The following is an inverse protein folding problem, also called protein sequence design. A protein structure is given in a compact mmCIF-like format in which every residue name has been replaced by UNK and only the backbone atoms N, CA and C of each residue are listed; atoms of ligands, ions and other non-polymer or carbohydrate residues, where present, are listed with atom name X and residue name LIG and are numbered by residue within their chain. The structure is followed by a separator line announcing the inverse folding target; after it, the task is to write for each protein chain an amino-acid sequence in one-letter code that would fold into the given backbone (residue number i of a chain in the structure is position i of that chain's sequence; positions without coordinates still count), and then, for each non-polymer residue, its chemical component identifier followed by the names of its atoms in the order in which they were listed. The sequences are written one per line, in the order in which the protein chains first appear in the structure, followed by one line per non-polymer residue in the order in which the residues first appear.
data_IF_474840622255
#
_entry.id   IF_474840622255
#
_cell.length_a   1.000
_cell.length_b   1.000
_cell.length_c   1.000
_cell.angle_alpha   90.00
_cell.angle_beta   90.00
_cell.angle_gamma   90.00
#
_symmetry.space_group_name_H-M   'P 1'
#
loop_
_entity.id
_entity.type
_entity.pdbx_description
1 polymer ?
#
# COMPACT_ATOMS: atom_id res chain seq x y z
N UNK A 1 2.47 27.70 7.09
CA UNK A 1 1.14 27.78 7.62
C UNK A 1 0.59 28.92 8.61
N UNK A 2 1.23 28.81 9.81
CA UNK A 2 0.74 30.05 10.70
C UNK A 2 1.03 31.23 10.31
N UNK A 3 2.19 31.56 9.69
CA UNK A 3 2.51 32.90 9.25
C UNK A 3 1.45 33.46 8.07
N UNK A 4 0.99 32.71 7.09
CA UNK A 4 0.23 33.04 5.96
C UNK A 4 -0.94 33.22 6.93
N UNK A 5 -1.77 32.66 7.67
CA UNK A 5 -3.26 32.58 8.52
C UNK A 5 -3.01 33.96 9.17
N UNK A 6 -1.71 34.19 9.65
CA UNK A 6 -1.55 35.06 10.52
C UNK A 6 -1.54 36.58 9.81
N UNK A 7 -0.72 36.55 8.43
CA UNK A 7 -0.97 37.50 7.82
C UNK A 7 -2.43 37.85 7.32
N UNK A 8 -3.14 37.09 7.07
CA UNK A 8 -4.32 37.17 6.47
C UNK A 8 -5.98 37.48 7.44
N UNK A 9 -5.81 37.07 8.70
CA UNK A 9 -6.58 37.36 9.71
C UNK A 9 -6.02 39.09 10.25
N UNK A 10 -4.63 39.41 10.02
CA UNK A 10 -4.67 40.74 10.32
C UNK A 10 -4.76 41.67 9.42
N UNK A 11 -4.94 41.29 7.85
CA UNK A 11 -6.12 42.29 6.96
C UNK A 11 -7.37 42.20 6.78
N UNK A 12 -8.27 41.03 7.51
CA UNK A 12 -9.43 40.93 7.07
C UNK A 12 -10.24 41.18 8.98
N UNK A 13 -11.36 42.12 8.30
CA UNK A 13 -12.14 42.44 9.45
C UNK A 13 -13.20 40.93 9.51
N UNK A 14 -13.12 40.76 10.56
CA UNK A 14 -13.95 39.96 11.10
C UNK A 14 -15.55 39.62 10.84
N UNK A 15 -15.72 38.35 9.66
CA UNK A 15 -17.04 38.43 9.32
C UNK A 15 -18.01 37.92 10.28
N UNK A 16 -19.57 37.80 10.12
CA UNK A 16 -20.04 37.24 11.20
C UNK A 16 -19.92 35.46 10.65
N UNK A 17 -20.45 34.29 11.25
CA UNK A 17 -20.10 33.00 10.81
C UNK A 17 -21.51 32.78 10.37
N UNK A 18 -21.21 32.64 8.61
CA UNK A 18 -22.87 32.19 8.30
C UNK A 18 -23.21 30.74 7.89
N UNK A 19 -23.84 30.64 8.68
CA UNK A 19 -24.38 28.70 8.53
C UNK A 19 -25.49 28.31 7.52
N UNK A 20 -25.38 27.69 6.88
CA UNK A 20 -26.31 26.95 6.27
C UNK A 20 -26.39 25.73 5.67
N UNK A 21 -27.70 24.90 5.44
CA UNK A 21 -27.43 23.73 5.24
C UNK A 21 -26.49 22.98 4.17
N UNK A 22 -25.52 22.32 3.74
CA UNK A 22 -24.68 21.91 2.59
C UNK A 22 -25.61 22.16 1.12
N UNK A 23 -27.23 21.60 1.63
CA UNK A 23 -27.53 21.40 -0.06
C UNK A 23 -28.10 22.89 -0.43
N UNK A 24 -27.89 23.62 0.63
CA UNK A 24 -28.41 24.95 -0.16
C UNK A 24 -27.02 25.49 -1.03
N UNK A 25 -26.03 25.32 -1.01
CA UNK A 25 -24.87 25.94 -1.73
C UNK A 25 -25.13 25.05 -2.99
N UNK A 26 -25.15 26.10 -4.19
CA UNK A 26 -24.76 25.72 -5.39
C UNK A 26 -23.31 25.25 -6.05
N UNK A 27 -22.99 26.45 -6.18
CA UNK A 27 -21.02 26.69 -6.06
C UNK A 27 -20.52 27.60 -4.72
N UNK A 28 -19.27 27.50 -4.47
CA UNK A 28 -18.52 28.46 -3.93
C UNK A 28 -16.90 28.33 -4.34
N UNK A 29 -16.24 29.16 -4.27
CA UNK A 29 -14.76 28.89 -4.72
C UNK A 29 -14.12 29.98 -3.02
N UNK A 30 -13.03 29.84 -2.72
CA UNK A 30 -12.25 30.34 -1.64
C UNK A 30 -11.92 31.84 -1.96
N UNK A 31 -12.41 32.83 -1.25
CA UNK A 31 -11.99 34.37 -1.67
C UNK A 31 -13.00 34.12 -2.60
N UNK A 32 -14.02 34.05 -3.01
CA UNK A 32 -14.98 33.63 -4.04
C UNK A 32 -16.52 34.11 -3.34
N UNK A 33 -17.71 34.51 -4.84
CA UNK A 33 -18.92 34.35 -3.76
C UNK A 33 -19.76 32.92 -3.90
N UNK A 34 -20.50 33.03 -3.12
CA UNK A 34 -21.34 31.63 -2.53
C UNK A 34 -22.36 32.32 -3.53
N UNK A 35 -22.55 30.84 -3.90
CA UNK A 35 -24.08 31.11 -5.11
C UNK A 35 -25.06 29.90 -4.45
N UNK A 36 -25.90 30.14 -4.44
CA UNK A 36 -27.26 29.12 -3.53
C UNK A 36 -28.15 28.48 -4.66
N UNK A 37 -28.49 27.63 -4.82
CA UNK A 37 -29.96 26.54 -5.42
C UNK A 37 -31.04 27.74 -5.43
N UNK A 38 -31.09 27.65 -6.23
CA UNK A 38 -32.83 28.44 -6.51
C UNK A 38 -33.75 27.36 -5.99
N UNK A 39 -35.06 28.00 -4.99
CA UNK A 39 -35.82 27.55 -5.00
C UNK A 39 -36.69 26.63 -5.67
N UNK A 40 -36.86 27.55 -7.18
CA UNK A 40 -37.46 26.70 -8.44
C UNK A 40 -37.26 25.35 -8.57
N UNK A 41 -35.60 24.92 -8.49
CA UNK A 41 -35.11 23.94 -9.52
C UNK A 41 -34.35 23.08 -8.12
N UNK A 42 -35.10 21.95 -8.71
CA UNK A 42 -34.01 20.50 -7.69
C UNK A 42 -32.61 20.57 -8.07
N UNK A 43 -31.88 20.60 -6.47
CA UNK A 43 -30.37 20.85 -6.62
C UNK A 43 -29.77 19.63 -7.44
N UNK A 44 -28.56 19.90 -8.47
CA UNK A 44 -27.97 18.49 -9.05
C UNK A 44 -27.45 17.96 -8.16
N UNK A 45 -28.03 16.51 -8.73
CA UNK A 45 -27.50 15.63 -7.74
C UNK A 45 -25.98 15.23 -6.94
N UNK A 46 -25.40 15.34 -7.63
CA UNK A 46 -23.55 15.28 -7.03
C UNK A 46 -23.08 16.56 -6.60
N UNK A 47 -22.52 16.49 -5.45
CA UNK A 47 -21.90 17.67 -5.05
C UNK A 47 -20.12 16.45 -4.92
N UNK A 48 -19.47 17.99 -5.42
CA UNK A 48 -17.61 18.11 -5.54
C UNK A 48 -17.41 19.22 -4.72
N UNK A 49 -16.42 18.38 -3.58
CA UNK A 49 -15.39 19.58 -3.44
C UNK A 49 -13.91 19.29 -3.67
N UNK A 50 -13.23 20.30 -3.73
CA UNK A 50 -12.38 20.05 -3.66
C UNK A 50 -10.96 20.90 -2.45
N UNK A 51 -10.48 20.17 -2.24
CA UNK A 51 -9.08 20.63 -0.92
C UNK A 51 -7.83 20.67 -1.49
N UNK A 52 -7.22 21.95 -0.58
CA UNK A 52 -6.06 21.64 -1.10
C UNK A 52 -5.24 22.09 0.66
N UNK A 53 -3.73 22.32 0.59
CA UNK A 53 -3.42 22.40 2.17
C UNK A 53 -4.00 23.22 3.07
N UNK A 54 -4.33 24.53 2.55
CA UNK A 54 -5.32 25.09 3.46
C UNK A 54 -6.96 24.78 3.53
N UNK A 55 -7.28 23.78 3.36
CA UNK A 55 -8.65 23.24 3.80
C UNK A 55 -9.74 23.05 2.27
N UNK A 56 -11.19 23.43 2.81
CA UNK A 56 -11.86 23.35 1.56
C UNK A 56 -11.43 24.50 0.14
N UNK A 57 -11.22 24.32 -0.98
CA UNK A 57 -10.85 25.51 -2.21
C UNK A 57 -11.78 26.00 -2.81
N UNK A 58 -13.26 24.17 -2.83
CA UNK A 58 -13.59 24.81 -4.05
C UNK A 58 -15.16 24.10 -3.54
N UNK A 59 -16.39 24.31 -3.72
CA UNK A 59 -17.44 23.11 -3.66
C UNK A 59 -18.36 23.62 -5.03
N UNK A 60 -18.44 22.48 -5.48
CA UNK A 60 -19.74 22.91 -6.92
C UNK A 60 -20.23 21.64 -6.81
N UNK A 61 -21.62 21.24 -7.33
CA UNK A 61 -23.13 20.57 -8.02
C UNK A 61 -22.69 20.87 -9.28
N UNK A 62 -22.73 19.07 -9.31
CA UNK A 62 -22.53 18.21 -10.95
C UNK A 62 -23.84 17.40 -10.80
N UNK A 63 -24.35 17.42 -12.28
CA UNK A 63 -25.63 17.04 -13.08
C UNK A 63 -25.17 15.66 -12.96
N UNK A 64 -24.22 15.03 -12.89
CA UNK A 64 -24.01 13.43 -12.86
C UNK A 64 -22.70 13.01 -12.40
N UNK A 65 -22.46 11.87 -11.81
CA UNK A 65 -20.77 11.66 -10.67
C UNK A 65 -19.75 11.46 -12.22
N UNK A 66 -18.78 12.11 -12.13
CA UNK A 66 -18.19 12.21 -13.28
C UNK A 66 -17.60 10.69 -13.36
N UNK A 67 -16.94 10.36 -14.63
CA UNK A 67 -16.80 8.99 -15.31
C UNK A 67 -15.88 9.19 -14.62
N UNK A 68 -14.67 7.66 -13.85
CA UNK A 68 -13.80 7.58 -13.71
C UNK A 68 -12.90 7.66 -15.06
N UNK A 69 -11.37 8.53 -14.67
CA UNK A 69 -10.44 8.74 -15.93
C UNK A 69 -8.75 8.80 -15.61
N UNK A 70 -7.97 7.55 -16.04
CA UNK A 70 -6.73 7.29 -15.85
C UNK A 70 -5.32 8.39 -15.55
N UNK A 71 -6.15 9.55 -16.17
CA UNK A 71 -5.53 11.06 -16.27
C UNK A 71 -4.74 11.75 -15.25
N UNK A 72 -6.13 11.07 -13.74
CA UNK A 72 -5.58 11.56 -12.93
C UNK A 72 -4.60 11.11 -11.58
N UNK A 73 -3.70 9.96 -12.10
CA UNK A 73 -3.52 9.38 -11.06
C UNK A 73 -2.05 9.74 -10.47
N UNK A 74 -1.57 10.92 -11.06
CA UNK A 74 -0.66 11.37 -10.48
C UNK A 74 -0.77 12.76 -9.22
N UNK A 75 -0.44 12.36 -7.85
CA UNK A 75 -0.75 13.63 -7.17
C UNK A 75 -0.14 14.93 -7.41
N UNK A 76 -0.31 15.27 -8.72
CA UNK A 76 0.44 17.06 -9.18
C UNK A 76 0.00 17.74 -8.43
N UNK A 77 -1.29 17.70 -7.75
CA UNK A 77 -1.39 19.36 -6.93
C UNK A 77 -1.41 19.25 -5.72
N UNK A 78 -1.00 18.16 -4.89
CA UNK A 78 -1.36 18.14 -3.38
C UNK A 78 -3.25 18.24 -3.24
N UNK A 79 -3.83 18.30 -3.90
CA UNK A 79 -5.35 18.33 -4.03
C UNK A 79 -6.14 17.16 -3.28
N UNK A 80 -7.23 16.92 -2.91
CA UNK A 80 -7.87 16.10 -2.36
C UNK A 80 -9.75 15.97 -2.67
N UNK A 81 -10.28 15.29 -3.07
CA UNK A 81 -11.36 15.25 -3.61
C UNK A 81 -12.42 14.60 -2.55
N UNK A 82 -13.82 15.04 -2.42
CA UNK A 82 -14.82 14.46 -1.94
C UNK A 82 -16.34 15.13 -3.33
N UNK A 83 -16.35 13.24 -4.10
CA UNK A 83 -17.07 13.39 -5.23
C UNK A 83 -18.25 12.49 -4.62
N UNK A 84 -19.92 12.78 -3.78
CA UNK A 84 -20.68 11.97 -3.19
C UNK A 84 -21.76 12.51 -3.51
N UNK A 85 -22.54 11.69 -4.02
CA UNK A 85 -24.17 12.10 -3.84
C UNK A 85 -24.79 12.55 -2.81
N UNK A 86 -25.89 13.64 -2.99
CA UNK A 86 -26.11 14.91 -2.00
C UNK A 86 -27.26 14.15 -0.97
N UNK A 87 -27.36 12.70 -1.06
CA UNK A 87 -28.74 12.22 -0.17
C UNK A 87 -27.50 11.57 0.73
N UNK A 88 -26.46 11.20 0.39
CA UNK A 88 -25.04 10.57 1.11
C UNK A 88 -24.90 11.69 2.21
N UNK A 89 -25.13 13.08 2.19
CA UNK A 89 -24.30 14.25 2.42
C UNK A 89 -25.54 14.97 3.71
N UNK A 90 -27.02 14.10 3.78
CA UNK A 90 -28.09 14.90 4.61
C UNK A 90 -27.34 14.86 6.13
N UNK A 91 -27.73 16.19 6.30
CA UNK A 91 -27.86 16.82 7.69
C UNK A 91 -26.05 17.74 7.84
N UNK A 92 -25.55 17.79 6.61
CA UNK A 92 -24.06 18.00 6.73
C UNK A 92 -24.50 19.71 6.65
N UNK A 93 -24.09 20.63 7.77
CA UNK A 93 -23.92 21.60 7.37
C UNK A 93 -22.60 22.77 6.81
N UNK A 94 -22.62 23.59 5.91
CA UNK A 94 -21.57 24.41 5.83
C UNK A 94 -21.53 25.80 7.10
N UNK A 95 -20.26 26.34 7.47
CA UNK A 95 -19.97 27.33 8.06
C UNK A 95 -19.26 28.42 7.47
N UNK A 96 -19.46 29.40 6.91
CA UNK A 96 -18.69 30.44 5.90
C UNK A 96 -17.98 31.63 7.20
N UNK A 97 -16.83 31.77 7.22
CA UNK A 97 -16.70 32.51 7.85
C UNK A 97 -15.47 32.73 6.81
N UNK A 98 -14.85 34.80 6.62
CA UNK A 98 -13.27 34.71 6.53
C UNK A 98 -12.84 34.05 4.93
N UNK A 99 -13.43 34.01 4.45
CA UNK A 99 -13.72 33.63 3.05
C UNK A 99 -13.24 31.71 3.20
N UNK A 100 -13.49 31.44 4.14
CA UNK A 100 -12.70 29.77 4.23
C UNK A 100 -14.48 29.27 4.31
N UNK A 101 -14.40 27.93 3.76
CA UNK A 101 -15.80 26.66 4.11
C UNK A 101 -15.21 25.58 5.06
N UNK A 102 -15.89 25.60 5.98
CA UNK A 102 -15.92 25.06 6.85
C UNK A 102 -17.24 23.72 6.84
N UNK A 103 -17.09 22.05 7.29
CA UNK A 103 -17.99 21.45 7.06
C UNK A 103 -18.34 20.77 8.35
N UNK A 104 -19.80 21.46 9.00
CA UNK A 104 -20.02 20.82 10.10
C UNK A 104 -21.40 19.66 9.97
N UNK A 105 -20.19 18.55 10.45
CA UNK A 105 -20.92 17.26 10.35
C UNK A 105 -22.05 17.04 11.43
N UNK A 106 -23.41 16.23 11.21
CA UNK A 106 -24.23 15.90 12.25
C UNK A 106 -23.66 14.88 13.35
N UNK A 107 -24.79 15.08 14.23
CA UNK A 107 -23.62 14.17 15.55
C UNK A 107 -23.98 12.69 14.98
N UNK A 108 -24.67 12.29 14.52
CA UNK A 108 -24.76 10.88 13.95
C UNK A 108 -24.16 10.71 12.43
N UNK A 109 -23.54 10.19 12.08
CA UNK A 109 -23.10 9.56 10.76
C UNK A 109 -23.11 8.30 9.93
N UNK A 110 -24.88 8.09 10.39
CA UNK A 110 -24.57 6.89 9.76
C UNK A 110 -25.18 6.86 8.37
N UNK A 111 -26.02 7.96 7.96
CA UNK A 111 -25.79 8.43 6.65
C UNK A 111 -25.12 8.98 6.56
N UNK A 112 -24.38 9.68 6.48
CA UNK A 112 -23.06 10.71 6.04
C UNK A 112 -21.99 9.74 5.08
N UNK A 113 -21.45 9.91 3.58
CA UNK A 113 -20.17 9.83 3.26
C UNK A 113 -19.76 10.81 2.98
N UNK A 114 -18.23 10.94 3.30
CA UNK A 114 -17.31 11.78 3.02
C UNK A 114 -15.81 10.91 2.86
N UNK A 115 -15.66 10.18 1.76
CA UNK A 115 -15.14 9.79 1.09
C UNK A 115 -13.98 10.47 0.64
N UNK A 116 -12.68 10.81 1.38
CA UNK A 116 -11.45 11.47 0.72
C UNK A 116 -10.65 10.77 -0.11
N UNK A 117 -10.54 11.48 -1.59
CA UNK A 117 -9.84 10.58 -2.75
C UNK A 117 -8.91 11.51 -3.10
N UNK A 118 -7.58 10.92 -3.62
CA UNK A 118 -6.34 11.47 -4.56
C UNK A 118 -6.88 12.34 -5.73
N UNK A 119 -8.08 11.41 -6.63
CA UNK A 119 -8.42 11.80 -8.08
C UNK A 119 -10.07 12.87 -8.00
N UNK A 120 -10.01 13.75 -8.86
CA UNK A 120 -11.04 14.95 -9.06
C UNK A 120 -12.24 13.72 -9.55
N UNK A 121 -12.39 12.39 -10.24
CA UNK A 121 -13.00 11.93 -10.90
C UNK A 121 -13.21 10.07 -10.45
N UNK A 122 -13.34 10.26 -8.81
CA UNK A 122 -13.20 9.02 -8.12
C UNK A 122 -13.82 7.47 -9.20
N UNK A 123 -13.49 6.41 -8.66
CA UNK A 123 -14.22 5.45 -9.35
C UNK A 123 -15.12 5.45 -8.57
N UNK A 124 -16.11 4.49 -8.70
CA UNK A 124 -17.42 4.34 -8.12
C UNK A 124 -16.93 3.08 -7.29
N UNK A 125 -17.02 3.11 -5.61
CA UNK A 125 -16.88 2.12 -4.49
C UNK A 125 -17.53 1.15 -5.11
N UNK A 126 -18.41 1.35 -5.39
CA UNK A 126 -19.69 -0.02 -5.91
C UNK A 126 -19.09 -1.40 -6.97
N UNK A 127 -18.19 -0.30 -7.91
CA UNK A 127 -17.59 -1.30 -8.94
C UNK A 127 -16.26 -1.40 -8.60
N UNK A 128 -15.97 -1.11 -6.74
CA UNK A 128 -14.18 -1.59 -7.04
C UNK A 128 -15.04 -3.17 -6.05
N UNK A 129 -13.77 -3.83 -6.74
CA UNK A 129 -13.48 -4.68 -5.67
C UNK A 129 -12.77 -4.74 -4.83
N UNK A 130 -13.13 -5.27 -3.71
CA UNK A 130 -12.22 -5.12 -3.23
C UNK A 130 -11.87 -5.94 -1.30
N UNK A 131 -10.88 -6.34 -0.87
CA UNK A 131 -10.91 -7.15 0.69
C UNK A 131 -9.40 -6.76 1.63
N UNK A 132 -10.18 -6.22 2.72
CA UNK A 132 -11.28 -6.18 3.70
C UNK A 132 -12.42 -5.13 2.72
N UNK A 133 -13.72 -5.15 3.30
CA UNK A 133 -14.20 -3.99 2.81
C UNK A 133 -15.07 -3.26 3.80
N UNK A 134 -13.98 -2.87 4.85
CA UNK A 134 -14.44 -1.84 6.06
C UNK A 134 -14.12 -0.60 5.26
N UNK A 135 -15.68 -0.22 5.19
CA UNK A 135 -15.80 1.24 4.68
C UNK A 135 -16.95 1.85 5.66
N UNK A 136 -16.11 2.98 6.15
CA UNK A 136 -16.59 4.07 7.43
C UNK A 136 -17.13 5.16 6.01
N UNK A 137 -17.42 5.80 7.29
CA UNK A 137 -18.29 7.48 6.94
C UNK A 137 -17.44 8.14 6.50
N UNK A 138 -16.05 8.15 7.24
CA UNK A 138 -14.93 9.41 6.58
C UNK A 138 -13.88 8.58 6.55
N UNK A 139 -13.48 8.53 5.61
CA UNK A 139 -12.48 7.45 5.24
C UNK A 139 -11.55 8.15 3.98
N UNK A 140 -10.12 7.79 3.98
CA UNK A 140 -9.53 8.36 2.76
C UNK A 140 -8.99 7.73 1.67
N UNK A 141 -9.37 7.53 0.87
CA UNK A 141 -9.64 6.35 -0.28
C UNK A 141 -8.23 7.29 -1.62
N UNK A 142 -7.17 6.31 -2.26
CA UNK A 142 -6.74 6.52 -2.96
C UNK A 142 -6.67 5.07 -4.05
N UNK A 143 -6.25 6.00 -5.48
CA UNK A 143 -6.39 4.95 -6.55
C UNK A 143 -5.22 5.81 -7.60
N UNK A 144 -4.31 4.37 -7.97
CA UNK A 144 -3.17 4.81 -8.79
C UNK A 144 -3.17 3.69 -9.66
N UNK A 145 -2.88 4.64 -10.93
CA UNK A 145 -2.73 3.17 -12.09
C UNK A 145 -1.38 2.43 -12.09
N UNK A 146 -1.53 1.80 -12.03
CA UNK A 146 -0.38 0.02 -11.97
C UNK A 146 0.77 0.51 -12.83
N UNK A 147 0.56 0.83 -13.85
CA UNK A 147 1.21 1.54 -15.14
C UNK A 147 2.27 2.56 -14.87
N UNK A 148 1.49 3.37 -13.99
CA UNK A 148 2.31 4.94 -13.68
C UNK A 148 3.24 4.77 -12.47
N UNK A 149 3.11 3.71 -11.60
CA UNK A 149 4.27 3.17 -10.28
C UNK A 149 4.99 2.78 -10.90
N UNK A 150 6.16 2.29 -9.58
CA UNK A 150 7.69 1.68 -10.02
C UNK A 150 7.34 0.78 -9.12
N UNK A 151 6.65 0.41 -8.12
CA UNK A 151 6.51 -0.63 -6.99
C UNK A 151 5.69 -0.58 -5.88
N UNK A 152 5.10 -1.57 -4.90
CA UNK A 152 4.52 -1.17 -3.92
C UNK A 152 5.24 -1.99 -2.62
N UNK A 153 5.26 -0.91 -1.44
CA UNK A 153 5.89 -1.76 -0.40
C UNK A 153 4.42 -1.62 0.66
N UNK A 154 4.59 -3.39 1.15
CA UNK A 154 3.54 -3.67 2.08
C UNK A 154 4.26 -4.15 3.21
N UNK A 155 3.43 -3.51 4.32
CA UNK A 155 4.41 -3.71 5.58
C UNK A 155 3.71 -4.66 6.49
N UNK A 156 3.89 -5.79 6.86
CA UNK A 156 3.37 -7.00 7.51
C UNK A 156 3.60 -6.78 8.94
N UNK A 157 2.80 -7.32 9.36
CA UNK A 157 2.72 -7.82 10.65
C UNK A 157 2.69 -9.45 10.31
N UNK A 158 3.34 -10.40 10.89
CA UNK A 158 3.71 -11.55 10.55
C UNK A 158 2.43 -12.35 9.85
N UNK A 159 1.41 -12.20 10.44
CA UNK A 159 0.36 -12.96 9.98
C UNK A 159 -1.07 -11.46 9.33
N UNK A 160 -0.36 -10.11 9.14
CA UNK A 160 -1.75 -9.20 8.71
C UNK A 160 -0.69 -8.05 7.78
N UNK A 161 -1.66 -7.57 6.74
CA UNK A 161 -0.75 -6.83 6.08
C UNK A 161 -1.54 -4.83 7.06
N UNK A 162 -0.71 -4.66 7.57
CA UNK A 162 -0.82 -3.46 8.31
C UNK A 162 -1.07 -1.61 7.48
N UNK A 163 -0.74 -2.12 6.20
CA UNK A 163 -0.40 -0.50 5.75
C UNK A 163 0.49 -0.91 4.21
N UNK A 164 0.54 -0.52 3.15
CA UNK A 164 0.92 -0.01 1.34
C UNK A 164 1.46 1.19 1.83
N UNK A 165 2.77 1.26 1.08
CA UNK A 165 3.34 2.67 0.49
C UNK A 165 3.58 2.03 -0.81
N UNK A 166 2.76 3.40 -1.93
CA UNK A 166 3.36 3.27 -3.34
C UNK A 166 4.57 4.33 -3.72
N UNK A 167 5.37 3.44 -4.63
CA UNK A 167 6.34 4.23 -5.28
C UNK A 167 5.94 4.62 -6.41
N UNK A 168 5.89 6.20 -6.53
CA UNK A 168 5.73 6.42 -8.11
C UNK A 168 7.20 6.64 -9.05
N UNK A 169 8.13 6.91 -7.55
CA UNK A 169 9.98 6.72 -8.70
C UNK A 169 10.71 5.73 -7.84
N UNK A 170 11.73 5.25 -8.50
CA UNK A 170 12.95 4.36 -7.84
C UNK A 170 12.97 4.94 -6.54
N UNK A 171 13.50 6.20 -6.35
CA UNK A 171 13.92 7.01 -5.21
C UNK A 171 13.24 7.18 -4.55
N UNK A 172 12.02 7.18 -4.30
CA UNK A 172 10.77 7.54 -3.30
C UNK A 172 11.03 6.97 -1.86
N UNK A 173 11.21 7.77 -1.05
CA UNK A 173 10.96 7.40 0.43
C UNK A 173 10.29 6.71 1.33
N UNK A 174 10.64 5.89 1.73
CA UNK A 174 9.42 5.20 2.59
C UNK A 174 9.52 5.67 4.28
N UNK A 175 10.36 6.96 4.55
CA UNK A 175 10.32 7.50 5.88
C UNK A 175 8.84 7.70 6.54
N UNK A 176 7.81 8.40 5.89
CA UNK A 176 6.78 9.00 6.54
C UNK A 176 5.91 8.30 6.56
N UNK A 177 5.41 6.99 5.70
CA UNK A 177 4.81 5.65 6.17
C UNK A 177 5.68 4.51 7.15
N UNK A 178 6.79 4.55 7.27
CA UNK A 178 7.78 3.95 8.59
C UNK A 178 7.62 4.79 9.08
N UNK A 179 7.78 5.73 9.91
CA UNK A 179 7.05 6.92 10.85
C UNK A 179 5.95 6.75 11.30
N UNK A 180 4.61 6.88 10.24
CA UNK A 180 3.32 6.26 10.91
C UNK A 180 3.18 5.09 11.21
N UNK A 181 3.69 3.95 10.73
CA UNK A 181 3.51 2.43 10.84
C UNK A 181 3.87 2.73 12.57
N UNK A 182 5.22 3.17 12.48
CA UNK A 182 6.14 2.28 13.88
C UNK A 182 5.36 3.55 15.31
N UNK A 183 5.30 3.99 14.41
CA UNK A 183 5.01 5.10 15.71
C UNK A 183 3.47 5.46 16.56
N UNK A 184 2.70 5.28 15.25
CA UNK A 184 1.41 5.35 15.22
C UNK A 184 0.29 3.99 15.52
N UNK A 185 0.95 2.79 14.84
CA UNK A 185 0.07 1.55 14.80
C UNK A 185 0.68 0.36 15.79
N UNK A 186 1.49 0.58 16.44
CA UNK A 186 2.13 -0.47 17.78
C UNK A 186 0.91 -1.16 18.24
N UNK A 187 0.86 -1.87 17.54
CA UNK A 187 -0.65 -3.37 18.63
C UNK A 187 0.49 -4.48 19.89
N UNK A 188 0.71 -3.34 21.40
CA UNK A 188 1.47 -3.80 21.77
C UNK A 188 2.82 -4.33 21.73
N UNK A 189 3.80 -4.09 23.18
CA UNK A 189 5.27 -4.68 23.11
C UNK A 189 5.51 -5.30 22.59
N UNK A 190 5.20 -6.40 22.17
CA UNK A 190 5.00 -8.07 22.17
C UNK A 190 5.69 -8.29 20.45
N UNK A 191 5.18 -7.23 19.94
CA UNK A 191 5.80 -7.54 18.34
C UNK A 191 7.12 -6.65 17.89
N UNK A 192 7.77 -7.67 17.09
CA UNK A 192 9.33 -7.04 16.47
C UNK A 192 8.92 -5.93 15.31
N UNK A 193 10.01 -5.24 14.85
CA UNK A 193 9.76 -4.31 13.55
C UNK A 193 8.92 -5.28 12.54
N UNK A 194 7.65 -4.57 11.73
CA UNK A 194 6.98 -4.73 10.91
C UNK A 194 8.15 -5.38 9.71
N UNK A 195 7.53 -6.70 8.53
CA UNK A 195 8.42 -7.24 7.35
C UNK A 195 7.85 -6.17 6.47
N UNK A 196 8.72 -6.13 5.93
CA UNK A 196 8.69 -4.84 4.24
C UNK A 196 9.04 -5.63 2.97
N UNK A 197 7.61 -6.15 2.45
CA UNK A 197 7.80 -7.14 0.98
C UNK A 197 7.48 -5.84 0.11
N UNK A 198 8.41 -5.64 -0.72
CA UNK A 198 8.38 -4.60 -2.02
C UNK A 198 7.96 -5.46 -2.92
N UNK A 199 6.94 -5.14 -3.64
CA UNK A 199 6.49 -5.54 -4.91
C UNK A 199 7.33 -4.78 -6.33
N UNK A 200 8.30 -4.92 -6.80
CA UNK A 200 8.71 -4.64 -7.64
C UNK A 200 7.76 -4.08 -9.02
N UNK A 201 7.20 -3.16 -9.83
CA UNK A 201 6.53 -2.86 -10.98
C UNK A 201 7.23 -2.33 -12.03
N UNK A 202 8.36 -3.35 -12.63
CA UNK A 202 8.87 -2.56 -13.77
C UNK A 202 8.32 -2.12 -14.90
N UNK A 203 8.58 -1.30 -16.07
CA UNK A 203 8.15 -0.72 -16.81
C UNK A 203 7.29 -1.71 -18.45
N UNK A 204 8.43 -2.69 -17.97
CA UNK A 204 8.00 -4.17 -19.15
C UNK A 204 7.75 -5.09 -18.77
N UNK A 205 6.65 -5.34 -17.31
CA UNK A 205 6.08 -6.28 -16.47
C UNK A 205 4.58 -5.44 -16.65
N UNK A 206 3.97 -6.50 -15.87
CA UNK A 206 2.32 -5.79 -15.77
C UNK A 206 1.49 -6.88 -14.96
N UNK A 207 0.99 -6.33 -13.93
CA UNK A 207 -0.24 -7.21 -13.11
C UNK A 207 -1.67 -7.29 -14.01
N UNK A 208 -1.30 -8.96 -14.19
CA UNK A 208 -2.63 -9.69 -15.21
C UNK A 208 -3.74 -10.51 -14.05
N UNK A 209 -3.29 -10.80 -12.93
CA UNK A 209 -3.78 -10.75 -11.95
C UNK A 209 -4.09 -10.35 -10.83
N UNK A 210 -5.19 -10.07 -9.80
CA UNK A 210 -5.51 -9.14 -7.76
C UNK A 210 -6.34 -10.51 -7.57
N UNK A 211 -5.49 -10.76 -6.80
CA UNK A 211 -6.37 -11.70 -5.30
C UNK A 211 -5.81 -11.46 -4.10
N UNK A 212 -7.09 -11.53 -2.64
CA UNK A 212 -6.76 -11.58 -1.64
C UNK A 212 -7.38 -12.35 -0.82
N UNK A 213 -6.46 -12.68 0.12
CA UNK A 213 -7.40 -13.65 1.74
C UNK A 213 -7.43 -13.09 3.11
N UNK A 214 -8.46 -13.44 4.06
CA UNK A 214 -8.14 -13.07 5.05
C UNK A 214 -9.17 -12.94 6.18
N UNK A 215 -9.92 -12.78 6.67
CA UNK A 215 -11.46 -13.11 7.76
C UNK A 215 -11.52 -10.66 7.42
N UNK A 216 -12.97 -10.61 8.19
CA UNK A 216 -13.55 -9.56 7.09
C UNK A 216 -13.47 -8.66 7.52
N UNK A 217 -12.48 -8.42 8.95
CA UNK A 217 -11.50 -7.35 9.12
C UNK A 217 -10.35 -7.20 8.75
N UNK A 218 -9.70 -8.07 8.07
CA UNK A 218 -8.78 -8.12 7.95
C UNK A 218 -7.58 -9.28 6.68
N UNK A 219 -6.36 -8.03 6.26
CA UNK A 219 -5.91 -8.82 4.93
C UNK A 219 -5.00 -10.09 5.26
N UNK A 220 -4.81 -10.58 5.02
CA UNK A 220 -4.08 -11.89 5.36
C UNK A 220 -2.85 -12.26 4.13
N UNK A 221 -3.37 -12.57 2.91
CA UNK A 221 -2.91 -12.54 1.86
C UNK A 221 -2.93 -11.65 0.59
N UNK A 222 -1.76 -11.26 -0.14
CA UNK A 222 -2.49 -10.93 -1.45
C UNK A 222 -1.55 -11.30 -2.19
N UNK A 223 -2.30 -12.12 -3.75
CA UNK A 223 -1.85 -12.43 -4.35
C UNK A 223 -1.92 -11.76 -5.89
N UNK A 224 -0.76 -12.06 -6.22
CA UNK A 224 -0.55 -11.32 -8.14
C UNK A 224 0.23 -11.84 -8.55
N UNK A 225 -0.29 -12.02 -9.85
CA UNK A 225 0.49 -12.77 -10.93
C UNK A 225 0.70 -11.35 -12.07
N UNK A 226 2.05 -11.51 -12.49
CA UNK A 226 2.85 -10.65 -13.20
C UNK A 226 3.22 -11.85 -14.65
N UNK A 227 2.59 -10.89 -15.59
CA UNK A 227 3.17 -11.16 -16.91
C UNK A 227 4.33 -11.98 -17.28
N UNK A 228 5.43 -11.30 -16.99
CA UNK A 228 6.43 -11.72 -17.04
C UNK A 228 7.52 -12.37 -15.44
N UNK A 229 7.54 -11.58 -14.62
CA UNK A 229 7.73 -12.18 -13.34
C UNK A 229 6.65 -13.54 -12.76
N UNK A 230 5.93 -13.90 -13.01
CA UNK A 230 4.62 -14.73 -12.92
C UNK A 230 3.93 -14.94 -11.39
N UNK A 231 3.85 -15.43 -10.54
CA UNK A 231 3.02 -16.11 -9.37
C UNK A 231 3.85 -15.18 -8.23
N UNK A 232 3.05 -14.48 -7.10
CA UNK A 232 3.51 -13.82 -6.60
C UNK A 232 2.75 -13.57 -4.69
N UNK A 233 3.28 -14.23 -3.99
CA UNK A 233 1.93 -14.25 -2.89
C UNK A 233 2.90 -13.15 -1.39
N UNK A 234 1.85 -12.34 -1.35
CA UNK A 234 2.48 -11.43 -0.38
C UNK A 234 1.59 -11.89 1.16
N UNK A 235 2.25 -11.86 2.37
CA UNK A 235 1.51 -12.33 3.32
C UNK A 235 1.37 -13.98 3.28
N UNK A 236 0.03 -14.41 4.30
CA UNK A 236 0.02 -15.80 4.35
C UNK A 236 -1.75 -15.98 4.43
N UNK A 237 -1.81 -17.19 4.14
CA UNK A 237 -3.45 -17.52 4.43
C UNK A 237 -3.33 -18.44 6.31
N UNK A 238 -4.02 -18.10 6.86
CA UNK A 238 -4.25 -18.74 7.85
C UNK A 238 -5.33 -19.73 7.82
N UNK A 239 -5.07 -20.89 8.90
CA UNK A 239 -6.00 -21.82 9.24
C UNK A 239 -7.23 -21.20 9.13
N UNK A 240 -8.68 -21.50 8.27
CA UNK A 240 -9.86 -20.71 8.86
C UNK A 240 -10.12 -19.89 8.15
N UNK A 241 -9.39 -19.43 7.41
CA UNK A 241 -9.88 -17.64 6.75
C UNK A 241 -10.64 -17.97 5.10
N UNK A 242 -11.43 -17.37 4.72
CA UNK A 242 -12.60 -17.49 4.02
C UNK A 242 -11.73 -17.95 2.45
N UNK A 243 -12.43 -18.34 1.38
CA UNK A 243 -11.93 -18.39 0.11
C UNK A 243 -11.10 -17.56 -0.63
N UNK A 244 -10.12 -17.62 -1.45
CA UNK A 244 -9.30 -16.31 -1.71
C UNK A 244 -10.64 -15.27 -2.67
N UNK A 245 -10.45 -14.34 -2.54
CA UNK A 245 -10.97 -13.57 -3.67
C UNK A 245 -10.51 -12.93 -4.77
N UNK A 246 -10.94 -12.85 -5.77
CA UNK A 246 -10.84 -11.83 -7.06
C UNK A 246 -11.25 -10.57 -7.01
N UNK A 247 -9.88 -9.55 -6.90
CA UNK A 247 -10.54 -8.69 -6.99
C UNK A 247 -9.88 -7.47 -8.25
N UNK A 248 -9.08 -7.84 -9.40
CA UNK A 248 -9.59 -7.89 -10.80
C UNK A 248 -8.31 -9.43 -11.68
N UNK A 249 -8.90 -9.21 -13.02
CA UNK A 249 -8.00 -10.00 -13.50
C UNK A 249 -8.28 -9.69 -15.09
N UNK A 250 -7.40 -9.69 -15.88
CA UNK A 250 -6.94 -9.01 -17.11
C UNK A 250 -6.38 -7.75 -17.06
N UNK A 251 -5.81 -7.04 -17.86
CA UNK A 251 -4.74 -5.96 -18.78
C UNK A 251 -6.10 -4.63 -17.90
N UNK A 252 -5.45 -3.65 -17.29
CA UNK A 252 -5.41 -2.11 -17.53
C UNK A 252 -6.68 -1.74 -15.72
N UNK A 253 -5.58 -2.30 -14.96
CA UNK A 253 -6.36 -2.37 -13.62
C UNK A 253 -6.28 -1.42 -12.34
N UNK A 254 -6.77 -0.51 -12.29
CA UNK A 254 -6.52 0.90 -11.47
C UNK A 254 -6.50 0.15 -9.58
N UNK A 255 -5.31 0.56 -8.84
CA UNK A 255 -5.24 0.04 -7.31
C UNK A 255 -6.33 1.12 -6.64
N UNK A 256 -7.48 0.62 -6.16
CA UNK A 256 -8.06 1.19 -4.75
C UNK A 256 -7.49 0.95 -3.62
N UNK A 257 -7.01 1.70 -2.48
CA UNK A 257 -6.69 1.57 -1.33
C UNK A 257 -7.22 2.58 -0.12
N UNK A 258 -7.63 2.01 1.14
CA UNK A 258 -7.80 2.99 2.21
C UNK A 258 -6.83 3.43 2.93
N UNK A 259 -5.99 4.27 2.63
CA UNK A 259 -5.16 5.30 3.90
C UNK A 259 -5.62 4.62 5.07
N UNK A 260 -4.90 3.80 6.28
CA UNK A 260 -5.39 2.51 7.38
C UNK A 260 -5.23 4.17 8.50
N UNK A 261 -6.30 4.66 9.11
CA UNK A 261 -5.92 5.52 10.54
C UNK A 261 -5.63 4.72 11.19
N UNK A 262 -4.89 5.91 12.30
CA UNK A 262 -4.26 5.73 13.52
C UNK A 262 -4.67 3.91 14.60
N UNK A 263 -4.23 3.38 14.79
CA UNK A 263 -4.29 1.87 15.25
C UNK A 263 -5.36 0.77 14.30
N UNK A 264 -5.30 1.05 12.99
CA UNK A 264 -6.05 0.50 11.96
C UNK A 264 -5.12 -0.41 11.09
N UNK A 265 -5.58 -1.37 11.15
CA UNK A 265 -5.10 -2.09 9.99
C UNK A 265 -5.36 -1.66 8.55
N UNK A 266 -4.80 -1.80 6.86
CA UNK A 266 -5.69 -1.58 5.97
C UNK A 266 -7.10 -1.93 5.68
N UNK A 267 -7.72 -1.26 5.54
CA UNK A 267 -9.01 -1.48 5.85
C UNK A 267 -10.16 -1.84 4.52
N UNK A 268 -9.17 -1.60 3.32
CA UNK A 268 -9.63 -1.82 1.84
C UNK A 268 -8.31 -1.55 1.42
N UNK A 269 -8.44 -2.65 0.01
CA UNK A 269 -7.44 -3.17 -0.56
C UNK A 269 -7.70 -3.95 -1.98
N UNK A 270 -8.02 -3.05 -3.08
CA UNK A 270 -9.16 -3.36 -3.83
C UNK A 270 -8.41 -2.84 -5.21
N UNK A 271 -9.08 -3.24 -6.49
CA UNK A 271 -8.91 -2.68 -7.83
C UNK A 271 -10.38 -2.64 -8.14
N UNK A 272 -10.32 -1.24 -8.79
CA UNK A 272 -11.48 -0.94 -9.91
C UNK A 272 -10.91 -1.66 -11.44
N UNK A 273 -11.90 -1.84 -12.11
CA UNK A 273 -12.00 -2.48 -13.71
C UNK A 273 -12.94 -1.71 -14.27
N UNK A 274 -12.96 -0.46 -15.69
CA UNK A 274 -13.92 0.01 -16.31
C UNK A 274 -15.35 -1.13 -16.57
N UNK A 275 -14.83 -2.37 -16.92
CA UNK A 275 -15.51 -3.11 -17.52
C UNK A 275 -15.15 -5.13 -16.71
N UNK A 276 -16.05 -4.97 -15.98
CA UNK A 276 -16.20 -6.68 -15.29
C UNK A 276 -15.68 -7.35 -16.34
N UNK A 277 -14.42 -8.33 -16.04
CA UNK A 277 -13.80 -8.74 -17.29
C UNK A 277 -14.60 -10.67 -16.65
N UNK A 278 -15.36 -11.31 -18.11
CA UNK A 278 -16.10 -11.94 -18.14
C UNK A 278 -14.32 -13.05 -17.75
N UNK A 279 -14.51 -13.12 -15.91
CA UNK A 279 -13.66 -14.27 -15.53
C UNK A 279 -14.37 -15.60 -15.56
N UNK A 280 -13.33 -16.57 -16.71
CA UNK A 280 -13.98 -17.63 -16.41
C UNK A 280 -13.29 -18.19 -15.02
N UNK A 281 -13.61 -18.73 -14.19
CA UNK A 281 -13.17 -18.90 -12.60
C UNK A 281 -12.63 -20.12 -12.82
N UNK A 282 -12.67 -20.95 -13.77
CA UNK A 282 -11.42 -22.33 -14.08
C UNK A 282 -10.68 -21.89 -15.07
N UNK A 283 -10.21 -20.69 -15.72
CA UNK A 283 -8.56 -19.95 -15.60
C UNK A 283 -8.21 -19.16 -14.46
N UNK A 284 -8.70 -19.35 -13.39
CA UNK A 284 -8.16 -19.12 -11.94
C UNK A 284 -6.93 -19.15 -11.59
N UNK A 285 -5.85 -18.41 -11.14
CA UNK A 285 -4.40 -18.84 -10.78
C UNK A 285 -4.30 -19.62 -9.75
N UNK A 286 -3.34 -20.90 -9.56
CA UNK A 286 -3.87 -22.09 -8.50
C UNK A 286 -2.18 -21.46 -7.99
N UNK A 287 -2.01 -20.66 -6.97
CA UNK A 287 -0.83 -19.90 -6.06
C UNK A 287 -0.53 -21.22 -5.03
N UNK A 288 0.69 -21.61 -5.34
CA UNK A 288 1.17 -22.66 -3.96
C UNK A 288 0.45 -22.20 -2.54
N UNK A 289 -0.01 -23.04 -1.90
CA UNK A 289 -0.55 -23.27 -0.49
C UNK A 289 0.70 -22.61 0.20
N UNK A 290 1.54 -21.64 1.01
CA UNK A 290 2.67 -21.45 1.72
C UNK A 290 2.40 -22.40 2.88
N UNK A 291 1.41 -22.94 3.24
CA UNK A 291 1.25 -23.97 4.06
C UNK A 291 1.66 -25.70 4.07
N UNK A 292 2.30 -25.64 2.69
CA UNK A 292 3.34 -27.00 2.88
C UNK A 292 4.79 -26.18 3.63
N UNK A 293 5.53 -25.63 3.35
CA UNK A 293 6.55 -24.35 4.01
C UNK A 293 6.48 -23.69 4.97
N UNK A 294 5.51 -24.23 5.97
CA UNK A 294 5.49 -23.55 7.28
C UNK A 294 6.41 -23.64 8.19
N UNK A 295 7.12 -23.48 8.72
CA UNK A 295 8.36 -23.45 9.58
C UNK A 295 7.39 -22.82 11.12
N UNK A 296 6.07 -22.40 10.95
CA UNK A 296 5.42 -22.31 12.00
C UNK A 296 4.56 -20.77 12.13
N UNK A 297 3.71 -20.31 13.24
CA UNK A 297 2.37 -20.14 12.60
C UNK A 297 2.75 -18.02 12.60
N UNK A 298 4.20 -17.92 12.68
CA UNK A 298 5.04 -16.08 12.86
C UNK A 298 5.56 -16.03 12.08
N UNK A 299 5.76 -16.75 10.81
CA UNK A 299 7.34 -16.85 9.73
C UNK A 299 6.68 -16.17 8.42
N UNK A 300 6.94 -15.16 8.17
CA UNK A 300 6.84 -15.01 6.90
C UNK A 300 7.64 -15.75 5.67
N UNK A 301 7.16 -16.49 4.20
CA UNK A 301 7.53 -16.75 3.73
C UNK A 301 7.88 -15.99 1.84
N UNK A 302 8.67 -16.44 1.05
CA UNK A 302 8.79 -15.82 0.03
C UNK A 302 9.55 -16.82 -0.83
N UNK A 303 9.66 -16.49 -2.14
CA UNK A 303 10.36 -17.56 -3.01
C UNK A 303 10.74 -16.70 -4.40
N UNK A 304 11.86 -17.32 -4.99
CA UNK A 304 11.63 -16.57 -6.23
C UNK A 304 12.47 -17.91 -7.21
N UNK A 305 12.57 -17.56 -8.59
CA UNK A 305 13.25 -18.89 -9.59
C UNK A 305 14.83 -18.01 -9.78
N UNK A 306 15.72 -18.72 -9.39
CA UNK A 306 17.07 -18.74 -9.54
C UNK A 306 17.48 -18.19 -11.23
N UNK A 307 16.67 -19.05 -12.08
CA UNK A 307 16.85 -19.20 -13.81
C UNK A 307 16.80 -18.20 -14.39
N UNK A 308 17.68 -17.72 -15.02
CA UNK A 308 17.13 -16.40 -15.91
C UNK A 308 17.63 -15.03 -15.32
N UNK A 309 18.33 -15.17 -14.18
CA UNK A 309 18.35 -14.05 -13.64
C UNK A 309 19.91 -13.62 -14.31
N UNK A 310 19.87 -12.11 -14.05
CA UNK A 310 20.55 -10.92 -14.69
C UNK A 310 21.49 -10.55 -13.91
N UNK A 311 21.10 -10.39 -12.97
CA UNK A 311 22.12 -9.36 -11.65
C UNK A 311 21.09 -9.43 -10.43
N UNK A 312 21.11 -9.78 -8.95
CA UNK A 312 21.15 -9.89 -7.73
C UNK A 312 21.53 -8.15 -7.41
N UNK A 313 20.32 -7.70 -6.43
CA UNK A 313 20.55 -6.62 -5.19
C UNK A 313 20.42 -7.27 -4.18
N UNK A 314 20.88 -6.82 -2.94
CA UNK A 314 21.17 -7.67 -1.77
C UNK A 314 20.88 -6.38 -0.85
N UNK A 315 20.30 -6.64 -0.09
CA UNK A 315 19.54 -5.55 1.39
C UNK A 315 20.50 -6.17 2.73
N UNK A 316 20.91 -5.02 3.06
CA UNK A 316 21.83 -5.99 4.32
C UNK A 316 21.37 -4.83 5.73
N UNK A 317 21.42 -5.26 6.76
CA UNK A 317 21.50 -4.62 8.18
C UNK A 317 22.53 -3.55 7.98
N UNK A 318 22.66 -2.34 8.58
CA UNK A 318 23.82 -1.28 8.94
C UNK A 318 25.16 -1.62 8.79
N UNK A 319 25.62 -2.67 8.92
CA UNK A 319 26.91 -3.47 8.86
C UNK A 319 27.38 -3.98 7.62
N UNK A 320 26.58 -4.29 6.66
CA UNK A 320 27.16 -4.74 5.43
C UNK A 320 27.14 -6.86 5.98
N UNK A 321 27.30 -6.94 6.89
CA UNK A 321 27.52 -8.60 7.76
C UNK A 321 26.16 -9.15 7.52
N UNK A 322 24.80 -8.94 7.68
CA UNK A 322 23.74 -9.78 7.56
C UNK A 322 22.86 -9.09 6.36
N UNK A 323 22.44 -9.77 5.71
CA UNK A 323 21.30 -10.30 4.53
C UNK A 323 19.99 -10.20 5.37
N UNK A 324 18.96 -8.62 4.62
CA UNK A 324 17.66 -8.70 5.14
C UNK A 324 16.54 -9.24 4.17
N UNK A 325 16.92 -9.29 2.69
CA UNK A 325 16.32 -9.50 1.35
C UNK A 325 17.17 -9.56 0.23
N UNK A 326 16.40 -10.11 -0.86
CA UNK A 326 17.05 -10.01 -2.19
C UNK A 326 16.18 -9.82 -3.14
N UNK A 327 16.58 -8.86 -4.04
CA UNK A 327 15.79 -8.34 -5.53
C UNK A 327 16.87 -8.66 -6.71
N UNK A 328 16.10 -9.83 -7.58
CA UNK A 328 16.43 -10.56 -8.57
C UNK A 328 15.89 -9.62 -9.46
N UNK A 329 16.58 -9.53 -10.51
CA UNK A 329 16.81 -8.67 -11.86
C UNK A 329 16.63 -10.50 -12.75
N UNK A 330 15.53 -10.33 -13.72
CA UNK A 330 15.66 -11.46 -14.65
C UNK A 330 16.12 -10.97 -16.25
N UNK A 331 16.89 -11.62 -17.23
CA UNK A 331 16.73 -11.25 -18.34
C UNK A 331 15.60 -10.90 -19.06
N UNK A 332 14.28 -11.14 -19.11
CA UNK A 332 13.43 -11.03 -19.34
C UNK A 332 12.48 -9.76 -19.00
N UNK A 333 13.31 -8.99 -18.32
CA UNK A 333 12.78 -7.65 -17.56
C UNK A 333 11.97 -7.61 -16.28
N UNK A 334 11.50 -8.80 -16.11
CA UNK A 334 10.73 -9.04 -14.79
C UNK A 334 11.93 -8.48 -13.58
N UNK A 335 11.46 -8.39 -12.40
CA UNK A 335 12.09 -8.22 -10.91
C UNK A 335 11.25 -9.39 -9.80
N UNK A 336 11.49 -9.77 -9.20
CA UNK A 336 11.50 -10.45 -7.29
C UNK A 336 11.73 -10.24 -6.19
N UNK A 337 11.48 -9.79 -4.88
CA UNK A 337 11.92 -9.90 -4.06
C UNK A 337 11.68 -11.35 -3.06
N UNK A 338 12.97 -11.44 -2.28
CA UNK A 338 12.45 -12.37 -1.13
C UNK A 338 13.11 -11.73 0.32
N UNK A 339 12.62 -11.90 1.52
CA UNK A 339 13.06 -11.28 2.53
C UNK A 339 12.36 -10.09 2.77
N UNK A 340 12.90 -9.51 3.39
CA UNK A 340 12.72 -8.04 3.64
C UNK A 340 13.60 -6.76 3.44
N UNK A 341 12.58 -6.35 2.52
CA UNK A 341 13.41 -5.48 0.93
C UNK A 341 12.91 -4.00 1.45
N UNK A 342 14.11 -3.23 1.81
CA UNK A 342 13.83 -1.53 2.74
C UNK A 342 14.63 -1.02 1.56
N UNK A 343 13.78 -0.97 0.22
CA UNK A 343 14.41 0.21 -0.96
C UNK A 343 14.46 1.20 -0.34
N UNK A 344 15.52 1.93 -0.80
CA UNK A 344 16.07 3.88 -0.58
C UNK A 344 16.35 3.72 0.87
N UNK A 345 16.04 2.82 1.39
CA UNK A 345 16.45 2.59 3.28
C UNK A 345 17.74 1.82 3.66
N UNK A 346 18.16 0.48 3.26
CA UNK A 346 18.77 -0.37 3.79
C UNK A 346 20.14 0.20 2.87
N UNK A 347 21.51 -0.51 2.98
CA UNK A 347 22.49 -0.43 2.41
C UNK A 347 22.41 -1.42 1.27
N UNK A 348 22.79 -1.52 -0.12
CA UNK A 348 22.44 -2.26 -0.75
C UNK A 348 24.01 -2.77 -1.43
N UNK A 349 24.35 -3.95 -2.21
CA UNK A 349 25.08 -4.53 -2.65
C UNK A 349 24.64 -4.87 -4.13
N UNK A 350 24.95 -4.38 -5.48
CA UNK A 350 24.78 -5.28 -6.87
C UNK A 350 26.07 -6.18 -7.19
N UNK A 351 25.27 -7.84 -7.86
CA UNK A 351 25.86 -8.51 -8.26
C UNK A 351 25.40 -8.96 -9.46
N UNK A 352 26.56 -8.65 -10.44
CA UNK A 352 25.97 -9.27 -11.50
C UNK A 352 26.27 -10.59 -12.24
N UNK A 353 25.22 -11.20 -13.05
CA UNK A 353 25.48 -12.09 -13.77
C UNK A 353 26.13 -13.65 -12.62
N UNK A 354 25.46 -13.84 -11.28
CA UNK A 354 25.66 -14.76 -10.68
C UNK A 354 25.90 -15.90 -11.02
N UNK A 355 26.71 -16.80 -10.58
CA UNK A 355 27.10 -18.25 -10.90
C UNK A 355 26.89 -19.26 -9.95
N UNK A 356 27.01 -18.63 -8.83
CA UNK A 356 26.74 -19.65 -7.54
C UNK A 356 26.35 -18.69 -6.57
N UNK A 357 25.62 -19.18 -5.31
CA UNK A 357 25.58 -18.68 -3.94
C UNK A 357 26.11 -19.54 -2.99
N UNK A 358 26.39 -18.89 -2.13
CA UNK A 358 27.23 -19.14 -0.59
C UNK A 358 25.97 -18.45 0.47
N UNK A 359 25.40 -19.39 1.33
CA UNK A 359 25.08 -19.00 2.14
C UNK A 359 25.45 -19.46 3.78
N UNK A 360 25.28 -18.67 4.99
CA UNK A 360 25.19 -19.33 6.15
C UNK A 360 24.37 -18.68 7.57
N UNK A 361 23.59 -19.35 8.40
CA UNK A 361 23.19 -18.41 9.48
C UNK A 361 23.85 -18.50 10.43
N UNK A 362 24.11 -17.39 10.73
CA UNK A 362 25.24 -17.09 12.17
C UNK A 362 24.21 -16.63 13.13
N UNK A 363 25.09 -16.69 14.02
CA UNK A 363 24.23 -16.08 15.66
C UNK A 363 24.84 -15.29 16.30
N UNK A 364 24.53 -13.72 15.60
CA UNK A 364 25.40 -12.50 16.16
C UNK A 364 26.05 -12.65 17.26
N UNK A 365 27.12 -12.29 17.81
CA UNK A 365 28.83 -12.37 18.63
C UNK A 365 27.83 -11.04 19.97
N UNK A 366 26.91 -11.40 20.91
CA UNK A 366 26.38 -10.50 21.57
C UNK A 366 27.16 -9.47 22.54
N UNK A 367 27.77 -8.61 22.00
CA UNK A 367 28.38 -7.75 23.27
C UNK A 367 27.62 -7.69 24.63
N UNK A 368 27.73 -8.61 25.72
CA UNK A 368 27.78 -8.60 26.79
C UNK A 368 26.70 -9.32 27.22
N UNK A 369 26.38 -10.84 27.29
CA UNK A 369 26.42 -11.41 28.34
C UNK A 369 25.25 -11.20 29.51
N UNK A 370 24.02 -10.51 29.24
CA UNK A 370 22.85 -10.69 30.13
C UNK A 370 21.95 -11.00 29.20
N UNK A 371 21.00 -12.59 29.61
CA UNK A 371 19.85 -12.17 29.75
C UNK A 371 19.06 -12.61 28.22
N UNK A 372 19.21 -13.80 28.01
CA UNK A 372 17.58 -14.83 27.70
C UNK A 372 16.54 -14.38 27.66
N UNK A 373 16.07 -13.94 25.89
CA UNK A 373 14.85 -14.80 25.45
C UNK A 373 15.67 -15.08 23.73
N UNK A 374 15.78 -15.86 23.44
CA UNK A 374 16.33 -16.60 21.71
C UNK A 374 17.17 -15.39 21.26
N UNK A 375 18.32 -16.45 21.08
CA UNK A 375 19.44 -15.91 19.90
C UNK A 375 19.19 -15.81 18.85
N UNK A 376 18.62 -14.59 18.19
CA UNK A 376 18.66 -14.48 17.18
C UNK A 376 19.30 -14.52 15.90
N UNK A 377 19.41 -15.81 14.98
CA UNK A 377 19.86 -16.52 13.89
C UNK A 377 19.54 -15.19 12.55
N UNK A 378 21.04 -15.06 11.82
CA UNK A 378 20.65 -13.64 10.94
C UNK A 378 21.72 -14.75 9.55
N UNK A 379 20.96 -14.28 8.58
CA UNK A 379 21.75 -15.01 7.37
C UNK A 379 23.01 -14.03 6.69
N UNK A 380 23.89 -14.65 6.18
CA UNK A 380 25.01 -14.05 5.66
C UNK A 380 24.82 -14.57 3.99
N UNK A 381 24.76 -13.84 3.26
CA UNK A 381 25.26 -14.43 1.76
C UNK A 381 26.07 -13.64 0.71
N UNK A 382 26.19 -14.77 0.27
CA UNK A 382 27.45 -14.73 -0.72
C UNK A 382 27.57 -14.84 -2.42
N UNK A 383 28.06 -14.15 -3.31
CA UNK A 383 27.85 -14.85 -4.39
C UNK A 383 29.53 -15.31 -5.15
N UNK A 384 30.07 -14.96 -4.34
CA UNK A 384 31.40 -15.91 -4.82
C UNK A 384 32.17 -17.48 -4.07
N UNK A 385 32.64 -18.30 -4.43
CA UNK A 385 32.92 -18.99 -3.19
C UNK A 385 34.56 -18.74 -2.91
N UNK A 386 34.74 -18.52 -1.34
CA UNK A 386 36.08 -17.78 -1.20
C UNK A 386 37.06 -19.12 0.72
N UNK A 387 38.00 -18.96 -0.21
CA UNK A 387 38.74 -20.09 0.75
C UNK A 387 38.31 -21.02 2.23
N UNK A 388 37.72 -19.75 2.83
CA UNK A 388 37.58 -19.89 3.86
C UNK A 388 35.86 -19.99 4.41
N UNK A 389 35.33 -20.56 3.67
CA UNK A 389 33.89 -21.18 3.41
C UNK A 389 34.42 -22.41 4.04
N UNK A 390 34.89 -23.41 3.87
CA UNK A 390 35.02 -24.94 3.98
C UNK A 390 35.26 -24.87 5.40
N UNK A 391 35.49 -23.75 6.58
CA UNK A 391 35.68 -23.92 7.92
C UNK A 391 34.33 -23.27 8.51
N UNK A 392 33.39 -22.84 7.77
CA UNK A 392 32.68 -21.52 8.62
C UNK A 392 31.21 -22.02 8.36
N UNK A 393 30.86 -23.49 7.96
CA UNK A 393 29.34 -24.11 7.74
C UNK A 393 28.79 -23.27 6.53
N UNK A 394 29.03 -22.74 5.22
CA UNK A 394 28.69 -22.06 4.39
C UNK A 394 27.77 -23.48 3.91
N UNK A 395 27.09 -23.25 2.81
CA UNK A 395 26.47 -23.71 1.83
C UNK A 395 26.47 -22.88 0.67
N UNK A 396 27.29 -24.01 -0.43
CA UNK A 396 27.56 -23.02 -1.60
C UNK A 396 26.85 -23.94 -2.46
N UNK A 397 26.31 -23.05 -3.53
CA UNK A 397 25.36 -23.91 -4.12
C UNK A 397 25.72 -23.33 -5.57
N UNK A 398 24.95 -23.57 -7.26
CA UNK A 398 25.37 -23.35 -8.45
C UNK A 398 24.15 -22.29 -8.23
N UNK A 399 23.96 -21.04 -8.97
CA UNK A 399 23.16 -20.44 -8.94
C UNK A 399 21.81 -20.63 -9.62
N UNK A 400 21.11 -22.20 -9.79
CA UNK A 400 19.87 -22.28 -10.32
C UNK A 400 18.95 -23.26 -9.22
N UNK A 401 17.45 -22.90 -9.78
CA UNK A 401 16.66 -23.60 -9.16
C UNK A 401 15.71 -22.78 -8.49
N UNK A 402 15.06 -23.13 -7.30
CA UNK A 402 14.30 -22.15 -6.08
C UNK A 402 15.25 -21.89 -5.15
N UNK A 403 14.76 -20.42 -4.90
CA UNK A 403 15.16 -19.44 -3.63
C UNK A 403 13.69 -20.09 -2.66
N UNK A 404 13.96 -20.45 -1.38
CA UNK A 404 12.88 -19.80 -0.60
C UNK A 404 13.83 -19.47 0.63
N UNK A 405 13.09 -18.28 1.35
CA UNK A 405 13.23 -17.37 2.51
C UNK A 405 12.50 -17.08 3.30
N UNK A 406 12.61 -17.15 4.62
CA UNK A 406 11.41 -17.10 5.90
C UNK A 406 12.39 -16.28 7.12
N UNK A 407 10.88 -15.68 7.07
CA UNK A 407 11.50 -14.55 8.45
C UNK A 407 10.49 -14.37 9.36
N UNK A 408 11.06 -14.64 10.75
CA UNK A 408 10.59 -14.83 11.89
C UNK A 408 11.09 -14.01 12.58
N UNK A 409 10.22 -12.80 13.65
CA UNK A 409 10.79 -12.49 15.14
C UNK A 409 12.35 -12.00 14.57
N UNK A 410 12.73 -11.69 13.70
CA UNK A 410 13.90 -11.17 13.09
C UNK A 410 15.01 -12.04 12.80
N UNK A 411 14.38 -13.36 13.44
CA UNK A 411 15.45 -14.48 12.32
C UNK A 411 14.98 -14.68 10.76
N UNK A 412 16.18 -14.90 10.09
CA UNK A 412 16.31 -15.15 8.80
C UNK A 412 16.84 -16.42 8.13
N UNK A 413 15.97 -16.98 7.51
CA UNK A 413 16.79 -18.69 6.92
C UNK A 413 16.45 -18.70 5.82
N UNK A 414 17.05 -19.39 4.44
CA UNK A 414 17.47 -19.53 2.92
C UNK A 414 17.44 -21.04 2.88
N UNK A 415 16.71 -21.40 1.86
CA UNK A 415 17.07 -22.90 1.22
C UNK A 415 17.21 -22.40 -0.04
N UNK A 416 18.03 -23.37 -1.36
CA UNK A 416 17.77 -23.48 -2.33
C UNK A 416 17.45 -25.46 -2.83
N UNK A 417 16.34 -25.43 -3.86
CA UNK A 417 16.24 -26.25 -4.28
C UNK A 417 16.50 -26.43 -5.48
N UNK A 418 17.62 -27.44 -5.74
CA UNK A 418 17.93 -26.95 -7.52
C UNK A 418 17.02 -28.00 -8.76
#
# INVERSE_FOLDING_TARGET
MAVRLAAWISRTSPQPVRAMPLRSVLSWERDGELRRVEPSSPPLPVIKLTIDCEGIRRMERLPARPQYSKLWSRPANHLAYIVEDEASLEGVKVQLKDGRFRLKLPRQLRNVRLHVWNSPTPPNLSLCMGYPKKITPIQRFNVVELSEIRGITFYLNTTVVLAMHIHLTEQESTLWTDKAVLEEKRPDVIFSEPIRVYLPLPKGDQITYLGANGSDDRLNAIFVRMEKAGDITIGQRQGGTGEDKILAAQNSVSLVYCEPNKREMLPFFGAYQASPAIFDVSSRPIFANPSANWMGPFTYYSWASLDGVSSVRIFYEDDFDFCRGLMFYYENGASRTVGDCRVQRDREATVKTPTQICFRTKIPESDNGENGIGTVCKLRVEFEHHNGHDDELWHCLPFRGIMRFWIARGFSWLSVEQ
#
